data_IF_976663596631
#
_entry.id   IF_976663596631
#
_cell.length_a   1.000
_cell.length_b   1.000
_cell.length_c   1.000
_cell.angle_alpha   90.00
_cell.angle_beta   90.00
_cell.angle_gamma   90.00
#
_symmetry.space_group_name_H-M   'P 1'
#
loop_
_entity.id
_entity.type
_entity.pdbx_description
1 polymer ?
#
# COMPACT_ATOMS: atom_id res chain seq x y z
N UNK A 1 -27.77 -40.99 26.65
CA UNK A 1 -26.20 -39.84 27.12
C UNK A 1 -26.05 -38.69 25.41
N UNK A 2 -25.90 -37.88 25.23
CA UNK A 2 -25.84 -36.89 26.23
C UNK A 2 -26.76 -35.62 25.68
N UNK A 3 -27.24 -34.66 26.45
CA UNK A 3 -28.02 -33.74 26.55
C UNK A 3 -27.87 -32.24 27.02
N UNK A 4 -26.45 -32.25 26.91
CA UNK A 4 -25.47 -31.52 27.53
C UNK A 4 -25.61 -29.80 27.00
N UNK A 5 -25.72 -30.10 25.47
CA UNK A 5 -24.76 -29.27 24.59
C UNK A 5 -25.72 -27.52 24.32
N UNK A 6 -27.17 -27.89 24.70
CA UNK A 6 -27.88 -26.93 24.43
C UNK A 6 -28.25 -25.87 25.57
N UNK A 7 -27.26 -25.79 26.73
CA UNK A 7 -27.65 -24.84 28.11
C UNK A 7 -26.67 -23.90 27.76
N UNK A 8 -25.81 -23.47 26.99
CA UNK A 8 -24.68 -22.84 26.59
C UNK A 8 -25.03 -21.56 25.77
N UNK A 9 -26.02 -22.14 24.27
CA UNK A 9 -26.25 -21.16 23.57
C UNK A 9 -27.05 -19.84 24.25
N UNK A 10 -27.98 -20.16 25.56
CA UNK A 10 -28.96 -19.29 26.11
C UNK A 10 -28.18 -18.18 27.05
N UNK A 11 -27.43 -18.40 27.81
CA UNK A 11 -27.05 -17.43 28.41
C UNK A 11 -26.30 -15.53 28.01
N UNK A 12 -25.75 -15.50 26.78
CA UNK A 12 -24.89 -14.90 26.27
C UNK A 12 -25.90 -13.79 25.48
N UNK A 13 -26.99 -14.11 25.11
CA UNK A 13 -27.86 -12.86 24.03
C UNK A 13 -27.91 -11.53 24.89
N UNK A 14 -27.98 -11.28 26.30
CA UNK A 14 -28.73 -10.40 26.80
C UNK A 14 -27.35 -9.51 27.11
N UNK A 15 -26.26 -9.59 27.18
CA UNK A 15 -24.97 -8.83 27.40
C UNK A 15 -24.46 -8.27 26.40
N UNK A 16 -25.72 -8.22 25.52
CA UNK A 16 -24.52 -7.06 24.06
C UNK A 16 -24.82 -5.61 24.11
N UNK A 17 -23.50 -5.06 24.97
CA UNK A 17 -23.19 -3.33 25.12
C UNK A 17 -24.01 -2.45 24.17
N UNK A 18 -25.36 -2.03 24.78
CA UNK A 18 -26.17 -1.30 24.36
C UNK A 18 -25.17 0.68 23.88
N UNK A 19 -25.01 0.32 22.42
CA UNK A 19 -24.17 1.08 22.20
C UNK A 19 -24.99 2.80 22.84
N UNK A 20 -24.35 3.13 23.49
CA UNK A 20 -25.14 4.92 23.82
C UNK A 20 -25.74 5.73 22.52
N UNK A 21 -26.82 6.65 22.30
CA UNK A 21 -27.28 7.25 21.42
C UNK A 21 -26.20 8.59 21.47
N UNK A 22 -25.75 9.08 22.39
CA UNK A 22 -24.72 9.91 22.21
C UNK A 22 -23.72 9.14 21.45
N UNK A 23 -23.35 8.25 21.39
CA UNK A 23 -22.14 7.53 20.95
C UNK A 23 -22.10 7.33 19.11
N UNK A 24 -24.10 7.02 19.28
CA UNK A 24 -23.67 7.01 17.88
C UNK A 24 -24.44 8.30 17.15
N UNK A 25 -24.62 9.43 17.33
CA UNK A 25 -24.60 10.39 17.53
C UNK A 25 -23.35 11.14 17.08
N UNK A 26 -22.01 10.69 17.49
CA UNK A 26 -20.85 11.27 17.71
C UNK A 26 -19.92 10.71 16.69
N UNK A 27 -20.48 9.36 16.41
CA UNK A 27 -20.07 8.42 15.24
C UNK A 27 -18.90 9.53 14.15
N UNK A 28 -20.19 9.78 13.33
CA UNK A 28 -19.56 11.01 12.24
C UNK A 28 -18.42 11.54 12.09
N UNK A 29 -18.40 12.28 13.66
CA UNK A 29 -17.37 13.74 13.88
C UNK A 29 -15.92 12.69 14.33
N UNK A 30 -16.21 11.63 14.93
CA UNK A 30 -14.93 10.73 15.13
C UNK A 30 -14.09 9.56 13.46
N UNK A 31 -14.80 9.60 12.96
CA UNK A 31 -14.72 9.06 11.52
C UNK A 31 -14.49 10.17 10.66
N UNK A 32 -14.66 11.47 11.11
CA UNK A 32 -14.50 12.82 9.94
C UNK A 32 -12.94 13.29 10.81
N UNK A 33 -12.61 13.04 11.75
CA UNK A 33 -11.46 13.54 12.27
C UNK A 33 -10.17 12.88 12.07
N UNK A 34 -10.80 11.25 11.71
CA UNK A 34 -9.48 10.30 11.43
C UNK A 34 -9.55 10.79 10.00
N UNK A 35 -10.56 10.49 9.17
CA UNK A 35 -10.35 10.84 7.52
C UNK A 35 -9.66 11.75 7.22
N UNK A 36 -9.93 13.10 8.16
CA UNK A 36 -9.06 14.17 7.76
C UNK A 36 -7.42 14.00 8.21
N UNK A 37 -7.34 13.44 9.11
CA UNK A 37 -5.93 13.19 9.57
C UNK A 37 -4.89 12.29 8.72
N UNK A 38 -6.03 10.78 8.01
CA UNK A 38 -5.35 10.52 7.05
C UNK A 38 -5.00 11.26 5.94
N UNK A 39 -6.63 11.95 5.47
CA UNK A 39 -5.98 12.85 4.32
C UNK A 39 -5.07 14.00 4.39
N UNK A 40 -4.78 14.08 5.32
CA UNK A 40 -3.39 15.37 5.85
C UNK A 40 -2.31 14.39 5.72
N UNK A 41 -2.22 13.18 6.22
CA UNK A 41 -0.59 12.61 6.27
C UNK A 41 -0.61 11.85 4.86
N UNK A 42 -1.59 11.70 3.77
CA UNK A 42 -1.35 11.19 2.40
C UNK A 42 -0.94 12.66 1.30
N UNK A 43 -1.33 13.84 1.82
CA UNK A 43 -0.72 15.27 1.32
C UNK A 43 0.53 14.63 1.74
N UNK A 44 0.59 15.04 3.05
CA UNK A 44 2.09 15.19 3.23
C UNK A 44 2.96 14.22 2.80
N UNK A 45 2.78 12.74 2.55
CA UNK A 45 3.62 11.59 1.57
C UNK A 45 3.63 12.06 0.41
N UNK A 46 2.72 11.94 -0.42
CA UNK A 46 1.86 12.69 -1.51
C UNK A 46 3.39 13.80 -2.28
N UNK A 47 3.36 15.31 -0.83
CA UNK A 47 4.09 16.43 -1.19
C UNK A 47 5.25 16.01 -1.11
N UNK A 48 5.98 14.93 0.02
CA UNK A 48 7.13 14.37 -0.01
C UNK A 48 7.68 13.80 -0.98
N UNK A 49 6.59 13.26 -1.29
CA UNK A 49 6.79 12.13 -3.06
C UNK A 49 7.11 13.31 -4.41
N UNK A 50 6.22 14.61 -3.93
CA UNK A 50 6.66 15.36 -5.58
C UNK A 50 7.97 16.07 -5.18
N UNK A 51 7.95 16.92 -3.83
CA UNK A 51 9.62 17.26 -3.43
C UNK A 51 10.40 16.52 -4.36
N UNK A 52 10.67 15.07 -4.13
CA UNK A 52 11.56 13.94 -4.47
C UNK A 52 11.78 14.12 -6.10
N UNK A 53 10.13 14.65 -6.80
CA UNK A 53 10.27 14.49 -8.28
C UNK A 53 11.08 15.89 -8.49
N UNK A 54 10.71 17.29 -7.66
CA UNK A 54 10.88 18.37 -8.23
C UNK A 54 12.55 19.05 -7.73
N UNK A 55 12.94 18.28 -6.54
CA UNK A 55 14.11 18.40 -6.26
C UNK A 55 15.30 17.76 -6.98
N UNK A 56 15.16 17.01 -8.67
CA UNK A 56 15.98 16.53 -9.64
C UNK A 56 15.60 17.73 -10.37
N UNK A 57 14.97 18.40 -10.51
CA UNK A 57 14.88 19.73 -11.46
C UNK A 57 16.56 20.50 -10.88
N UNK A 58 16.97 20.73 -10.14
CA UNK A 58 17.70 21.58 -9.79
C UNK A 58 19.12 20.98 -10.66
N UNK A 59 19.51 19.60 -10.12
CA UNK A 59 20.18 18.79 -11.25
C UNK A 59 20.25 18.62 -12.59
N UNK A 60 19.02 18.05 -12.53
CA UNK A 60 18.42 17.71 -14.05
C UNK A 60 18.52 18.84 -14.64
N UNK A 61 18.03 20.41 -14.54
CA UNK A 61 18.51 21.27 -15.34
C UNK A 61 19.73 22.09 -15.24
N UNK A 62 20.62 21.49 -14.44
CA UNK A 62 21.99 21.60 -15.12
C UNK A 62 22.56 20.54 -15.94
N UNK A 63 21.53 19.54 -16.16
CA UNK A 63 22.26 18.30 -16.50
C UNK A 63 22.74 18.54 -18.09
N UNK A 64 22.79 19.89 -19.07
CA UNK A 64 23.51 20.20 -20.17
C UNK A 64 25.12 20.65 -19.46
N UNK A 65 25.15 21.34 -18.72
CA UNK A 65 26.44 21.73 -18.11
C UNK A 65 27.28 20.21 -17.22
N UNK A 66 26.33 19.33 -16.40
CA UNK A 66 26.61 18.20 -16.38
C UNK A 66 27.37 17.35 -17.62
N UNK A 67 26.94 17.12 -18.56
CA UNK A 67 27.13 16.36 -19.54
C UNK A 67 28.82 16.99 -20.29
N UNK A 68 29.02 18.00 -20.12
CA UNK A 68 30.07 18.76 -20.14
C UNK A 68 31.57 18.88 -19.17
N UNK A 69 30.62 18.77 -17.93
CA UNK A 69 31.87 19.14 -16.74
C UNK A 69 31.88 17.27 -16.66
N UNK A 70 31.15 16.08 -16.65
CA UNK A 70 31.36 14.43 -16.19
C UNK A 70 32.11 14.47 -17.60
N UNK A 71 32.67 15.05 -18.86
CA UNK A 71 33.24 14.63 -19.44
C UNK A 71 34.90 14.71 -19.02
N UNK A 72 34.65 15.61 -18.19
CA UNK A 72 36.43 15.61 -17.43
C UNK A 72 36.68 15.06 -16.45
N UNK A 73 35.78 14.64 -15.52
CA UNK A 73 36.40 13.63 -14.83
C UNK A 73 35.30 12.49 -14.55
N UNK A 74 36.08 11.21 -14.47
CA UNK A 74 35.62 9.79 -15.13
C UNK A 74 35.16 9.64 -13.28
N UNK A 75 35.28 10.09 -12.67
CA UNK A 75 34.87 9.82 -11.06
C UNK A 75 33.59 10.29 -10.67
N UNK A 76 33.35 11.36 -11.33
CA UNK A 76 32.22 12.11 -11.59
C UNK A 76 31.45 11.79 -12.50
N UNK A 77 31.83 11.42 -13.38
CA UNK A 77 30.76 10.53 -14.44
C UNK A 77 29.99 9.19 -13.82
N UNK A 78 31.10 8.52 -12.84
CA UNK A 78 30.76 7.20 -12.63
C UNK A 78 29.44 7.24 -11.52
N UNK A 79 29.68 8.70 -10.99
CA UNK A 79 28.88 8.73 -9.21
C UNK A 79 27.57 9.33 -10.02
N UNK A 80 27.67 9.78 -11.04
CA UNK A 80 26.28 10.44 -11.61
C UNK A 80 25.49 9.05 -11.90
N UNK A 81 25.96 8.43 -12.76
CA UNK A 81 25.43 6.99 -12.98
C UNK A 81 25.02 6.60 -12.37
N UNK A 82 25.67 6.13 -11.02
CA UNK A 82 25.34 5.87 -9.66
C UNK A 82 23.84 6.00 -9.28
N UNK A 83 24.19 7.72 -9.06
CA UNK A 83 22.64 8.54 -8.73
C UNK A 83 21.34 8.31 -9.21
N UNK A 84 21.40 8.45 -10.76
CA UNK A 84 20.80 8.23 -12.01
C UNK A 84 20.42 7.15 -12.15
N UNK A 85 20.43 6.04 -12.25
CA UNK A 85 20.38 4.56 -12.63
C UNK A 85 20.32 4.04 -11.50
N UNK A 86 21.03 4.21 -10.57
CA UNK A 86 20.50 3.74 -8.98
C UNK A 86 19.50 4.44 -7.71
N UNK A 87 20.56 5.03 -7.28
CA UNK A 87 19.97 5.77 -5.95
C UNK A 87 18.05 6.48 -6.32
N UNK A 88 18.27 6.93 -7.61
CA UNK A 88 16.76 7.63 -7.75
C UNK A 88 15.45 7.00 -7.59
N UNK A 89 15.56 5.69 -8.36
CA UNK A 89 14.12 5.18 -8.76
C UNK A 89 14.22 4.04 -7.60
N UNK A 90 15.43 3.50 -6.69
CA UNK A 90 15.48 3.39 -5.18
C UNK A 90 14.34 3.88 -4.65
N UNK A 91 14.69 5.66 -4.37
CA UNK A 91 14.42 6.86 -3.48
C UNK A 91 12.76 6.90 -3.53
N UNK A 92 12.71 7.20 -4.85
CA UNK A 92 11.22 7.50 -5.52
C UNK A 92 10.49 5.87 -5.54
N UNK A 93 11.15 5.16 -5.67
CA UNK A 93 10.14 3.64 -5.31
C UNK A 93 9.55 3.67 -4.02
N UNK A 94 10.31 4.05 -2.77
CA UNK A 94 10.10 4.31 -1.76
C UNK A 94 9.21 5.16 -1.34
N UNK A 95 9.31 6.57 -2.03
CA UNK A 95 8.51 7.21 -1.52
C UNK A 95 7.03 7.06 -2.07
N UNK A 96 6.82 6.33 -3.88
CA UNK A 96 5.65 5.91 -3.82
C UNK A 96 4.95 4.56 -2.70
N UNK A 97 5.82 4.12 -2.32
CA UNK A 97 5.37 3.10 -1.42
C UNK A 97 4.87 3.50 0.27
N UNK A 98 5.72 4.85 0.66
CA UNK A 98 4.71 5.57 2.15
C UNK A 98 3.70 6.90 1.30
N UNK A 99 3.32 6.63 0.08
CA UNK A 99 2.20 7.24 -0.52
C UNK A 99 0.98 6.15 -0.37
N UNK A 100 1.73 4.84 -0.65
CA UNK A 100 0.53 3.55 -0.77
C UNK A 100 -0.03 3.36 1.06
N UNK A 101 0.90 3.81 1.97
CA UNK A 101 0.88 3.39 2.96
C UNK A 101 -0.12 4.24 3.76
N UNK A 102 -0.25 5.60 3.25
CA UNK A 102 -1.15 6.88 3.75
C UNK A 102 -2.65 6.23 3.07
N UNK A 103 -2.80 6.17 1.97
CA UNK A 103 -3.85 5.87 1.14
C UNK A 103 -4.75 4.58 1.14
N UNK A 104 -4.49 3.48 2.05
CA UNK A 104 -5.21 2.53 2.32
C UNK A 104 -6.15 2.65 3.46
N UNK A 105 -5.14 3.19 4.58
CA UNK A 105 -6.19 3.94 6.28
C UNK A 105 -7.17 4.89 5.39
N UNK A 106 -6.74 6.18 4.82
CA UNK A 106 -7.48 6.92 3.89
C UNK A 106 -9.00 6.68 3.88
N UNK A 107 -8.63 5.67 2.20
CA UNK A 107 -10.02 4.67 1.42
C UNK A 107 -10.67 3.97 2.85
N UNK A 108 -9.79 3.58 3.77
CA UNK A 108 -10.78 2.98 4.92
C UNK A 108 -11.49 3.65 6.13
N UNK A 109 -10.70 5.00 6.36
CA UNK A 109 -11.81 6.04 7.38
C UNK A 109 -12.98 6.76 6.36
N UNK A 110 -12.56 7.20 4.81
CA UNK A 110 -13.99 7.93 4.22
C UNK A 110 -14.81 7.40 3.98
N UNK A 111 -14.37 5.38 4.07
CA UNK A 111 -15.53 4.69 3.94
C UNK A 111 -16.19 4.56 5.56
N UNK A 112 -15.72 4.61 6.16
CA UNK A 112 -16.34 4.36 7.76
C UNK A 112 -17.38 5.62 8.16
N UNK A 113 -16.30 6.73 7.27
CA UNK A 113 -17.51 8.08 7.51
C UNK A 113 -18.40 7.82 7.10
N UNK A 114 -18.44 7.69 5.43
CA UNK A 114 -19.59 7.15 4.51
C UNK A 114 -21.00 6.84 4.59
N UNK A 115 -20.34 5.39 5.50
CA UNK A 115 -21.13 4.22 6.63
C UNK A 115 -21.81 5.19 7.80
N UNK A 116 -21.00 5.94 8.51
CA UNK A 116 -21.76 6.47 9.72
C UNK A 116 -22.86 7.55 9.26
N UNK A 117 -22.76 8.57 8.21
CA UNK A 117 -24.14 9.41 7.88
C UNK A 117 -25.20 8.59 7.30
N UNK A 118 -25.26 7.42 7.27
CA UNK A 118 -26.63 5.95 6.77
C UNK A 118 -27.14 5.81 7.80
N UNK A 119 -28.43 6.00 8.24
CA UNK A 119 -29.53 5.73 8.84
C UNK A 119 -29.10 3.92 8.99
N UNK A 120 -29.18 3.36 8.08
CA UNK A 120 -29.39 2.20 7.87
C UNK A 120 -28.09 1.42 8.93
N UNK A 121 -26.72 2.12 9.22
CA UNK A 121 -25.81 1.44 9.64
C UNK A 121 -25.60 2.04 11.38
N UNK A 122 -26.73 2.84 11.69
CA UNK A 122 -26.87 2.96 13.22
C UNK A 122 -26.70 2.48 14.07
N UNK A 123 -26.98 1.33 14.13
CA UNK A 123 -27.11 -0.17 15.24
C UNK A 123 -25.72 -0.88 14.86
N UNK A 124 -24.96 -0.70 13.72
CA UNK A 124 -24.25 -1.75 13.79
C UNK A 124 -22.56 -1.18 14.17
N UNK A 125 -21.72 -2.20 14.14
CA UNK A 125 -20.28 -1.55 14.38
C UNK A 125 -19.69 -1.62 13.14
N UNK A 126 -19.51 -0.25 12.95
CA UNK A 126 -18.55 0.15 11.35
C UNK A 126 -17.38 -1.01 11.43
N UNK A 127 -16.24 -0.50 12.00
CA UNK A 127 -14.82 -0.73 12.43
C UNK A 127 -14.43 -1.41 13.05
N UNK A 128 -13.67 -2.51 12.85
CA UNK A 128 -13.08 -3.05 14.02
C UNK A 128 -11.80 -3.11 13.60
N UNK A 129 -10.76 -3.43 15.13
CA UNK A 129 -9.18 -3.40 14.89
C UNK A 129 -9.35 -4.61 15.15
N UNK A 130 -8.75 -5.62 14.49
CA UNK A 130 -7.62 -6.59 14.84
C UNK A 130 -6.03 -6.72 15.05
N UNK A 131 -5.93 -6.88 16.71
CA UNK A 131 -4.63 -6.96 17.27
C UNK A 131 -4.32 -8.22 17.24
N UNK A 132 -4.25 -9.28 16.63
CA UNK A 132 -3.68 -10.49 16.59
C UNK A 132 -2.61 -10.00 15.60
N UNK A 133 -1.45 -10.33 15.98
CA UNK A 133 0.32 -10.28 15.75
C UNK A 133 -0.02 -11.38 14.62
N UNK A 134 -0.53 -12.25 14.50
CA UNK A 134 -0.85 -13.42 13.43
C UNK A 134 -1.78 -13.28 12.21
N UNK A 135 -3.16 -12.78 12.60
CA UNK A 135 -4.17 -12.73 11.43
C UNK A 135 -4.33 -11.13 10.63
N UNK A 136 -3.14 -10.53 10.89
CA UNK A 136 -2.98 -9.25 9.95
C UNK A 136 -1.21 -9.25 9.47
N UNK A 137 -0.69 -10.62 9.59
CA UNK A 137 0.63 -11.13 9.48
C UNK A 137 1.38 -10.89 7.91
N UNK A 138 1.57 -9.79 7.63
CA UNK A 138 2.38 -9.78 6.63
C UNK A 138 3.85 -9.20 7.74
N UNK A 139 4.54 -8.30 6.84
CA UNK A 139 6.22 -7.99 7.41
C UNK A 139 5.36 -6.83 8.45
N UNK A 140 4.97 -5.74 7.95
CA UNK A 140 4.58 -4.63 8.27
C UNK A 140 3.99 -4.98 10.17
N UNK A 141 3.76 -6.10 10.24
CA UNK A 141 2.73 -6.16 11.62
C UNK A 141 4.37 -7.20 12.48
N UNK A 142 4.61 -8.23 11.81
CA UNK A 142 6.01 -9.00 12.96
C UNK A 142 6.72 -7.51 12.67
N UNK A 143 7.41 -6.55 11.83
CA UNK A 143 8.56 -5.59 12.14
C UNK A 143 7.55 -4.43 12.61
N UNK A 144 6.65 -4.00 12.14
CA UNK A 144 6.35 -2.51 13.61
C UNK A 144 4.98 -2.84 14.71
N UNK A 145 4.51 -3.60 14.56
CA UNK A 145 3.40 -3.69 15.92
C UNK A 145 2.12 -3.41 15.91
N UNK A 146 1.87 -2.62 14.20
CA UNK A 146 0.83 -1.49 14.70
C UNK A 146 -0.18 -2.42 13.79
N UNK A 147 -1.39 -2.03 14.81
CA UNK A 147 -2.87 -2.96 15.13
C UNK A 147 -3.31 -2.22 13.32
N UNK A 148 -4.37 -2.75 12.52
CA UNK A 148 -4.43 -2.38 11.73
C UNK A 148 -5.90 -1.93 11.87
N UNK A 149 -6.55 -0.62 12.27
CA UNK A 149 -7.26 -0.15 12.83
C UNK A 149 -8.54 0.04 11.35
N UNK A 150 -9.70 0.45 11.85
CA UNK A 150 -10.68 0.98 10.75
C UNK A 150 -11.31 -0.31 9.57
N UNK A 151 -10.76 -1.92 10.12
CA UNK A 151 -11.15 -3.12 9.31
C UNK A 151 -13.03 -2.92 9.39
N UNK A 152 -13.45 -3.15 8.12
CA UNK A 152 -15.06 -2.55 7.63
C UNK A 152 -15.73 -4.08 8.75
N UNK A 153 -16.47 -3.80 9.01
CA UNK A 153 -17.39 -5.26 9.83
C UNK A 153 -18.07 -5.97 8.67
N UNK A 154 -18.70 -5.14 7.40
CA UNK A 154 -19.89 -5.27 6.78
C UNK A 154 -18.58 -5.55 5.34
N UNK A 155 -18.64 -6.37 4.89
CA UNK A 155 -17.76 -6.56 3.49
C UNK A 155 -18.77 -6.16 2.50
N UNK A 156 -18.61 -5.47 1.57
CA UNK A 156 -18.89 -4.81 -0.11
C UNK A 156 -17.79 -5.01 -0.71
N UNK A 157 -17.70 -5.22 -2.17
CA UNK A 157 -16.88 -5.12 -2.82
C UNK A 157 -15.82 -4.13 -2.87
N UNK A 158 -15.98 -2.27 -2.75
CA UNK A 158 -15.53 -1.59 -2.56
C UNK A 158 -14.20 -1.80 -1.18
N UNK A 159 -15.26 -2.21 -0.13
CA UNK A 159 -14.49 -2.04 1.58
C UNK A 159 -13.17 -3.30 1.35
N UNK A 160 -13.72 -4.51 0.59
CA UNK A 160 -12.86 -5.41 0.42
C UNK A 160 -11.33 -5.03 -0.48
N UNK A 161 -11.65 -4.03 -1.44
CA UNK A 161 -10.95 -3.50 -2.29
C UNK A 161 -10.21 -3.04 -1.59
N UNK A 162 -10.56 -1.60 -0.87
CA UNK A 162 -9.79 -0.67 0.07
C UNK A 162 -8.89 -1.73 1.57
N UNK A 163 -9.68 -2.41 1.90
CA UNK A 163 -9.02 -3.63 2.78
C UNK A 163 -7.76 -4.25 2.14
N UNK A 164 -7.97 -4.74 1.17
CA UNK A 164 -6.36 -5.08 0.03
C UNK A 164 -5.52 -4.37 -0.30
N UNK A 165 -5.92 -2.93 -0.64
CA UNK A 165 -4.70 -2.06 -1.03
C UNK A 165 -4.29 -1.57 0.70
N UNK A 166 -4.89 -1.33 1.47
CA UNK A 166 -4.60 -1.07 3.14
C UNK A 166 -3.49 -2.17 3.42
N UNK A 167 -3.75 -3.37 3.36
CA UNK A 167 -2.59 -4.94 3.48
C UNK A 167 -1.64 -4.56 2.40
N UNK A 168 -1.74 -4.62 1.43
CA UNK A 168 -0.64 -4.25 0.56
C UNK A 168 0.13 -3.17 1.36
N UNK A 169 0.16 -2.02 1.73
CA UNK A 169 0.44 -0.74 1.64
C UNK A 169 1.98 -1.23 2.60
N UNK A 170 1.10 -1.52 3.58
CA UNK A 170 1.78 -2.54 4.90
C UNK A 170 2.46 -3.82 4.65
N UNK A 171 2.69 -4.71 3.79
CA UNK A 171 3.17 -5.81 3.27
C UNK A 171 4.14 -5.26 2.47
N UNK A 172 5.19 -4.43 2.16
CA UNK A 172 6.21 -4.63 1.50
C UNK A 172 6.81 -5.66 1.00
N UNK A 173 6.21 -6.07 0.26
CA UNK A 173 7.25 -7.29 -0.42
C UNK A 173 8.18 -6.78 -1.69
N UNK A 174 9.01 -7.74 -1.48
CA UNK A 174 10.34 -7.16 -2.55
C UNK A 174 9.79 -6.83 -4.18
N UNK A 175 8.87 -7.91 -4.20
CA UNK A 175 7.81 -7.86 -5.66
C UNK A 175 7.42 -6.28 -5.94
N UNK A 176 6.34 -6.16 -4.97
CA UNK A 176 5.84 -4.71 -4.88
C UNK A 176 6.92 -3.37 -5.06
N UNK A 177 7.53 -3.38 -4.37
CA UNK A 177 8.75 -2.52 -3.98
C UNK A 177 9.42 -2.57 -5.89
N UNK A 178 10.03 -3.66 -6.04
CA UNK A 178 10.44 -3.54 -7.27
C UNK A 178 9.83 -2.95 -8.43
N UNK A 179 8.28 -3.47 -8.55
CA UNK A 179 7.46 -3.09 -9.00
C UNK A 179 7.42 -1.42 -9.53
N UNK A 180 7.55 -0.85 -7.67
CA UNK A 180 7.39 0.44 -7.83
C UNK A 180 9.05 1.25 -8.33
N UNK A 181 10.12 0.73 -8.14
CA UNK A 181 11.56 1.03 -8.47
C UNK A 181 11.10 0.96 -10.48
N UNK A 182 10.97 -0.04 -10.75
CA UNK A 182 10.48 -0.41 -12.28
C UNK A 182 9.46 1.06 -12.58
N UNK A 183 8.63 1.33 -12.33
CA UNK A 183 7.87 2.14 -12.15
C UNK A 183 8.22 3.82 -12.13
N UNK A 184 9.53 3.63 -11.73
CA UNK A 184 10.32 4.65 -11.21
C UNK A 184 11.26 5.16 -12.90
N UNK A 185 11.67 4.02 -13.23
CA UNK A 185 12.66 4.09 -14.37
C UNK A 185 11.65 4.53 -15.78
N UNK A 186 9.82 4.11 -15.85
CA UNK A 186 9.49 4.17 -16.99
C UNK A 186 9.50 6.02 -16.93
N UNK A 187 8.36 6.35 -15.27
CA UNK A 187 8.50 7.66 -15.56
C UNK A 187 10.00 8.70 -15.71
N UNK A 188 10.77 8.71 -15.43
CA UNK A 188 12.44 9.08 -15.64
C UNK A 188 12.49 9.31 -16.85
N UNK A 189 12.04 8.31 -17.52
CA UNK A 189 12.70 7.96 -18.93
C UNK A 189 11.26 8.64 -19.73
N UNK A 190 10.31 9.07 -19.32
CA UNK A 190 8.86 9.94 -20.47
C UNK A 190 9.28 11.27 -19.62
N UNK A 191 9.66 11.41 -18.67
CA UNK A 191 10.12 12.63 -18.04
C UNK A 191 11.47 13.32 -19.03
N UNK A 192 12.51 12.40 -19.42
CA UNK A 192 13.49 12.64 -19.71
C UNK A 192 13.19 12.77 -21.42
N UNK A 193 11.91 11.83 -22.37
CA UNK A 193 11.74 12.36 -23.57
C UNK A 193 10.80 13.38 -23.72
N UNK A 194 10.20 13.80 -22.52
CA UNK A 194 9.66 15.31 -23.07
C UNK A 194 10.64 16.32 -22.34
N UNK A 195 11.36 16.41 -21.54
CA UNK A 195 12.15 17.81 -21.00
C UNK A 195 13.32 17.89 -21.98
N UNK A 196 13.96 16.79 -23.15
CA UNK A 196 15.28 16.58 -23.69
C UNK A 196 14.70 16.23 -25.21
N UNK A 197 13.74 16.74 -25.65
CA UNK A 197 13.18 16.47 -26.99
C UNK A 197 14.63 15.49 -27.58
N UNK A 198 14.71 14.19 -28.02
CA UNK A 198 15.59 13.86 -28.68
C UNK A 198 14.62 13.86 -30.38
N UNK A 199 16.02 14.26 -30.83
CA UNK A 199 15.71 15.05 -32.25
C UNK A 199 16.33 13.33 -33.35
N UNK A 200 16.90 12.83 -32.93
CA UNK A 200 16.87 11.29 -33.47
C UNK A 200 15.99 10.54 -33.23
N UNK A 201 15.03 9.95 -34.24
CA UNK A 201 14.22 8.74 -33.86
C UNK A 201 15.02 7.51 -33.72
N UNK A 202 16.13 7.28 -33.88
CA UNK A 202 16.94 5.84 -33.32
C UNK A 202 16.58 6.29 -31.52
N UNK A 203 17.12 7.37 -31.26
CA UNK A 203 17.03 7.75 -29.58
C UNK A 203 15.70 7.71 -28.74
N UNK A 204 14.72 8.10 -29.69
CA UNK A 204 13.15 8.29 -29.39
C UNK A 204 13.19 6.61 -28.74
N UNK A 205 13.21 5.85 -30.23
CA UNK A 205 12.76 4.95 -30.57
C UNK A 205 13.54 3.48 -29.10
N UNK A 206 14.55 3.91 -28.82
CA UNK A 206 15.56 3.54 -27.59
C UNK A 206 14.24 4.30 -26.68
N UNK A 207 14.63 4.89 -26.28
CA UNK A 207 14.14 5.31 -24.89
C UNK A 207 12.08 4.59 -24.25
N UNK A 208 11.31 4.95 -25.51
CA UNK A 208 10.62 4.19 -25.74
C UNK A 208 10.17 2.62 -25.35
N UNK A 209 10.80 2.14 -25.95
CA UNK A 209 11.55 0.35 -25.79
C UNK A 209 11.75 0.14 -24.03
N UNK A 210 12.80 1.34 -23.44
CA UNK A 210 12.89 1.01 -22.35
C UNK A 210 11.98 1.30 -20.99
N UNK A 211 11.49 2.16 -21.57
CA UNK A 211 9.97 2.43 -20.98
C UNK A 211 8.83 1.47 -20.78
N UNK A 212 8.76 1.02 -22.63
CA UNK A 212 7.57 -0.02 -22.03
C UNK A 212 7.68 -1.45 -21.56
N UNK A 213 9.82 -2.04 -21.85
CA UNK A 213 10.06 -2.73 -21.18
C UNK A 213 9.85 -3.17 -19.48
N UNK A 214 10.50 -1.41 -18.67
CA UNK A 214 10.46 -1.43 -17.56
C UNK A 214 8.77 -1.35 -16.84
N UNK A 215 7.96 -0.78 -17.56
CA UNK A 215 6.24 -0.69 -18.11
C UNK A 215 5.82 -2.00 -17.55
N UNK A 216 6.21 -3.44 -18.57
CA UNK A 216 5.93 -4.01 -18.12
C UNK A 216 6.24 -5.16 -17.18
N UNK A 217 7.61 -5.08 -16.85
CA UNK A 217 8.47 -5.35 -15.71
C UNK A 217 7.79 -4.72 -14.43
N UNK A 218 7.20 -3.46 -14.32
CA UNK A 218 6.27 -2.94 -12.79
C UNK A 218 4.84 -3.24 -13.05
N UNK A 219 3.95 -3.48 -14.19
CA UNK A 219 2.87 -4.13 -13.95
C UNK A 219 3.11 -5.69 -13.92
N UNK A 220 4.00 -6.47 -14.09
CA UNK A 220 4.20 -8.28 -13.77
C UNK A 220 4.80 -8.11 -12.82
N UNK A 221 5.76 -7.40 -11.74
CA UNK A 221 6.37 -7.92 -10.36
C UNK A 221 4.71 -7.02 -9.57
N UNK A 222 4.19 -5.69 -9.74
CA UNK A 222 2.73 -5.52 -9.31
C UNK A 222 1.75 -6.59 -9.10
N UNK A 223 1.70 -7.42 -10.41
CA UNK A 223 0.84 -8.40 -10.56
C UNK A 223 1.26 -9.63 -9.59
N UNK A 224 2.69 -9.76 -9.71
CA UNK A 224 2.69 -10.90 -9.12
C UNK A 224 2.88 -10.87 -7.25
N UNK A 225 3.56 -9.60 -7.01
CA UNK A 225 3.03 -8.91 -5.28
C UNK A 225 1.13 -9.19 -5.12
N UNK A 226 0.29 -8.91 -6.43
CA UNK A 226 -0.83 -8.95 -5.82
C UNK A 226 -1.02 -10.30 -5.82
N UNK A 227 -0.98 -11.75 -6.62
CA UNK A 227 -1.69 -13.00 -6.74
C UNK A 227 -0.63 -12.95 -5.53
N UNK A 228 0.18 -13.48 -4.68
CA UNK A 228 0.91 -13.89 -3.67
C UNK A 228 0.03 -13.47 -2.36
N UNK A 229 -0.66 -12.43 -2.29
CA UNK A 229 -1.54 -11.93 -1.53
C UNK A 229 -3.02 -12.24 -1.81
N UNK A 230 -3.84 -13.29 -2.85
CA UNK A 230 -5.06 -13.71 -3.37
C UNK A 230 -5.02 -14.82 -3.06
N UNK A 231 -3.86 -15.58 -2.71
CA UNK A 231 -3.94 -16.97 -1.74
C UNK A 231 -4.84 -17.26 -0.24
N UNK A 232 -4.86 -15.42 0.23
CA UNK A 232 -4.85 -15.09 1.43
C UNK A 232 -6.73 -15.21 1.33
N UNK A 233 -8.07 -15.95 1.02
CA UNK A 233 -8.72 -15.37 1.29
C UNK A 233 -9.93 -15.31 -0.07
N UNK A 234 -10.58 -16.94 -0.44
CA UNK A 234 -11.26 -17.14 -1.45
C UNK A 234 -12.76 -17.42 -0.75
N UNK A 235 -12.20 -17.77 1.01
CA UNK A 235 -13.44 -18.12 1.69
C UNK A 235 -14.14 -16.66 2.24
N UNK A 236 -14.03 -15.55 2.47
CA UNK A 236 -14.42 -14.48 3.06
C UNK A 236 -14.20 -14.44 4.34
N UNK A 237 -13.27 -15.86 5.03
CA UNK A 237 -12.55 -15.48 6.15
C UNK A 237 -11.67 -14.51 6.36
N UNK A 238 -11.02 -13.35 7.34
CA UNK A 238 -10.38 -12.51 7.42
C UNK A 238 -8.88 -14.27 7.11
N UNK A 239 -7.71 -13.20 6.24
CA UNK A 239 -6.50 -14.70 5.73
C UNK A 239 -6.01 -15.09 7.21
N UNK A 240 -6.31 -16.42 7.65
CA UNK A 240 -5.17 -17.60 7.98
C UNK A 240 -3.97 -17.26 7.47
N UNK A 241 -3.18 -16.77 7.62
CA UNK A 241 -1.88 -16.60 7.46
C UNK A 241 -1.09 -17.98 7.32
N UNK A 242 -1.41 -18.70 6.27
CA UNK A 242 -0.29 -19.65 6.16
C UNK A 242 0.26 -19.61 6.26
N UNK A 243 1.22 -20.14 7.28
CA UNK A 243 2.99 -20.22 7.11
C UNK A 243 3.57 -20.61 6.09
N UNK A 244 4.15 -19.88 5.38
CA UNK A 244 5.09 -20.38 4.34
C UNK A 244 6.27 -20.99 5.01
N UNK A 245 6.80 -21.91 4.64
CA UNK A 245 8.30 -22.67 4.97
C UNK A 245 8.97 -21.80 4.31
N UNK A 246 10.36 -21.85 4.58
CA UNK A 246 11.50 -21.24 4.14
C UNK A 246 11.36 -21.44 2.24
N UNK A 247 11.03 -22.66 2.15
CA UNK A 247 11.15 -22.64 0.20
C UNK A 247 9.50 -22.53 -0.57
N UNK A 248 8.99 -21.62 0.72
CA UNK A 248 7.73 -20.73 0.12
C UNK A 248 6.49 -21.76 0.26
N UNK A 249 6.71 -23.05 0.17
CA UNK A 249 5.46 -24.26 0.56
C UNK A 249 4.46 -23.71 1.74
N UNK A 250 3.36 -24.17 1.48
CA UNK A 250 2.24 -23.63 2.49
C UNK A 250 2.29 -24.91 3.37
N UNK A 251 2.20 -24.56 4.66
CA UNK A 251 2.37 -25.55 6.08
C UNK A 251 0.76 -25.72 5.91
N UNK A 252 0.39 -26.49 6.27
CA UNK A 252 -1.23 -27.19 6.60
C UNK A 252 -1.02 -26.67 8.44
N UNK A 253 -2.10 -25.96 8.71
CA UNK A 253 -1.98 -25.76 9.78
C UNK A 253 -2.27 -26.72 10.89
N UNK A 254 -1.20 -26.68 11.89
CA UNK A 254 -1.18 -28.41 12.95
C UNK A 254 -2.68 -27.97 13.04
N UNK A 255 -3.42 -29.42 13.73
CA UNK A 255 -4.44 -29.68 13.84
C UNK A 255 -4.59 -29.76 15.32
N UNK A 256 -3.54 -29.08 16.21
CA UNK A 256 -3.37 -29.51 17.67
C UNK A 256 -3.15 -28.43 18.22
N UNK A 257 -3.21 -27.04 18.02
CA UNK A 257 -2.97 -25.85 18.71
C UNK A 257 -4.24 -25.06 18.88
#
# INVERSE_FOLDING_TARGET
MSSSDNVAAGRDASSRPRVSPLAVALRPFGYALVTVAWFVILLIAAALALCWFVVPEGPLSAWPRLTTDLAGDPKEAFAAIVVFALVLPLTWGLALTIVGMALGPFLLAALALSRSMRPSFRHEKLTGTNLRYDTAGGPGAAVTGVAISLLPRRHTPYSLWATRVNARAWIINFQSYLGLVCLSYVEFLLVFLFRWPLHNPVGIGVVVIFAAAFGVLAVGRLRAGWRRLQVFGEDGELPTFVKLDAAGRVQAPDKDD
#
